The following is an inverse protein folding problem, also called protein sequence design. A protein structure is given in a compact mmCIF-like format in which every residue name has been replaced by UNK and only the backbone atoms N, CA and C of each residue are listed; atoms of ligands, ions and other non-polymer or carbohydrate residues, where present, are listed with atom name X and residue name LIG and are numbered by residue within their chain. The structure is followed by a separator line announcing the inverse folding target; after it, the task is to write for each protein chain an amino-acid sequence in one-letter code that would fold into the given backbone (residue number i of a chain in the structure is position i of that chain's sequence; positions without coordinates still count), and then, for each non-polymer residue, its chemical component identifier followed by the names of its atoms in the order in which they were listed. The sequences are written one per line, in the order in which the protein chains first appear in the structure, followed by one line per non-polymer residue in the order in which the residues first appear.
data_IF_940754720226
#
_entry.id   IF_940754720226
#
_cell.length_a   1.000
_cell.length_b   1.000
_cell.length_c   1.000
_cell.angle_alpha   90.00
_cell.angle_beta   90.00
_cell.angle_gamma   90.00
#
_symmetry.space_group_name_H-M   'P 1'
#
loop_
_entity.id
_entity.type
_entity.pdbx_description
1 polymer ?
#
# COMPACT_ATOMS: atom_id res chain seq x y z
N UNK A 1 -10.52 26.93 15.75
CA UNK A 1 -9.09 26.70 16.31
C UNK A 1 -9.59 25.23 16.38
N UNK A 2 -9.13 24.31 15.56
CA UNK A 2 -7.82 24.22 14.66
C UNK A 2 -7.78 23.12 13.47
N UNK A 3 -7.83 23.54 12.46
CA UNK A 3 -7.48 22.53 11.44
C UNK A 3 -8.06 21.41 11.01
N UNK A 4 -8.85 21.37 10.04
CA UNK A 4 -9.23 20.30 9.29
C UNK A 4 -8.85 20.16 7.72
N UNK A 5 -7.30 20.40 7.94
CA UNK A 5 -6.53 20.93 6.87
C UNK A 5 -5.53 19.51 6.58
N UNK A 6 -5.55 18.09 7.43
CA UNK A 6 -4.57 16.88 7.25
C UNK A 6 -5.36 16.02 5.84
N UNK A 7 -7.18 16.33 5.93
CA UNK A 7 -7.09 15.13 4.96
C UNK A 7 -7.37 15.68 3.41
N UNK A 8 -6.68 17.05 3.02
CA UNK A 8 -7.11 17.63 1.93
C UNK A 8 -5.58 17.48 0.64
N UNK A 9 -4.52 17.13 1.34
CA UNK A 9 -3.16 17.19 0.66
C UNK A 9 -2.78 16.42 -0.31
N UNK A 10 -3.80 14.99 0.00
CA UNK A 10 -3.30 13.80 -0.88
C UNK A 10 -4.22 12.92 -2.47
N UNK A 11 -5.42 14.53 -2.22
CA UNK A 11 -5.94 13.96 -3.38
C UNK A 11 -5.44 15.12 -4.28
N UNK A 12 -4.35 15.25 -4.86
CA UNK A 12 -3.71 15.92 -6.05
C UNK A 12 -4.15 15.50 -7.18
N UNK A 13 -4.26 15.70 -8.22
CA UNK A 13 -4.25 14.94 -9.59
C UNK A 13 -3.41 14.26 -10.04
N UNK A 14 -2.16 14.28 -8.70
CA UNK A 14 -0.89 13.64 -9.47
C UNK A 14 -0.45 12.66 -8.52
N UNK A 15 -0.77 12.50 -7.50
CA UNK A 15 -1.23 11.56 -6.35
C UNK A 15 -2.32 10.17 -7.11
N UNK A 16 -3.49 10.77 -8.04
CA UNK A 16 -4.30 10.31 -8.58
C UNK A 16 -4.04 9.81 -9.70
N UNK A 17 -3.10 9.81 -10.52
CA UNK A 17 -2.24 9.34 -11.20
C UNK A 17 -1.67 8.49 -11.25
N UNK A 18 -0.80 8.72 -9.90
CA UNK A 18 0.44 7.16 -9.41
C UNK A 18 -0.69 5.97 -8.89
N UNK A 19 -2.00 6.36 -8.83
CA UNK A 19 -2.45 5.43 -7.94
C UNK A 19 -3.09 4.58 -8.99
N UNK A 20 -3.26 5.24 -10.15
CA UNK A 20 -4.04 4.75 -12.01
C UNK A 20 -2.88 3.76 -12.37
N UNK A 21 -1.90 4.25 -12.15
CA UNK A 21 -0.36 3.99 -13.31
C UNK A 21 -0.37 2.55 -12.11
N UNK A 22 -0.14 2.48 -10.68
CA UNK A 22 -0.05 1.41 -9.81
C UNK A 22 -1.28 -0.01 -10.21
N UNK A 23 -2.37 0.88 -10.93
CA UNK A 23 -2.61 -0.67 -11.38
C UNK A 23 -2.76 -1.32 -12.69
N UNK A 24 -1.69 -0.50 -13.72
CA UNK A 24 -1.40 -1.27 -15.48
C UNK A 24 -0.81 -2.38 -14.74
N UNK A 25 -0.62 -2.94 -15.79
CA UNK A 25 -0.10 -4.06 -15.98
C UNK A 25 1.35 -3.54 -16.98
N UNK A 26 1.95 -4.93 -15.85
CA UNK A 26 3.74 -4.22 -16.30
C UNK A 26 4.26 -6.10 -16.40
N UNK A 27 5.05 -6.06 -17.02
CA UNK A 27 5.85 -7.38 -17.41
C UNK A 27 7.28 -7.11 -17.49
N UNK A 28 8.32 -7.45 -16.72
CA UNK A 28 9.82 -6.92 -16.38
C UNK A 28 10.43 -7.94 -16.32
N UNK A 29 11.74 -8.34 -16.53
CA UNK A 29 12.81 -9.24 -16.08
C UNK A 29 13.60 -8.28 -15.70
N UNK A 30 14.52 -9.00 -14.58
CA UNK A 30 15.61 -8.23 -13.72
C UNK A 30 16.82 -9.34 -13.91
N UNK A 31 17.85 -9.31 -14.19
CA UNK A 31 18.78 -9.90 -13.66
C UNK A 31 20.01 -9.65 -13.39
N UNK A 32 20.29 -9.36 -11.89
CA UNK A 32 21.26 -9.13 -11.51
C UNK A 32 21.06 -7.44 -11.65
N UNK A 33 20.39 -6.95 -11.73
CA UNK A 33 20.00 -5.38 -12.20
C UNK A 33 19.99 -4.60 -11.04
N UNK A 34 21.16 -3.70 -11.16
CA UNK A 34 20.84 -2.61 -9.68
C UNK A 34 19.56 -1.67 -9.53
N UNK A 35 19.69 -2.38 -8.17
CA UNK A 35 17.28 -1.39 -7.79
C UNK A 35 17.62 -0.19 -8.35
N UNK A 36 18.73 0.89 -8.74
CA UNK A 36 18.28 2.12 -9.10
C UNK A 36 17.96 2.39 -10.10
N UNK A 37 18.65 1.49 -11.23
CA UNK A 37 18.23 1.19 -12.69
C UNK A 37 16.96 0.27 -12.74
N UNK A 38 16.25 -0.26 -11.83
CA UNK A 38 15.51 -1.56 -11.89
C UNK A 38 14.26 -0.03 -11.77
N UNK A 39 14.88 0.58 -10.86
CA UNK A 39 13.14 1.64 -10.24
C UNK A 39 13.53 2.56 -11.59
N UNK A 40 14.00 3.16 -12.21
CA UNK A 40 14.46 4.33 -12.96
C UNK A 40 13.17 4.08 -14.47
N UNK A 41 13.80 2.41 -14.72
CA UNK A 41 12.83 1.64 -15.95
C UNK A 41 11.34 1.46 -15.46
N UNK A 42 11.01 1.54 -14.42
CA UNK A 42 9.93 1.20 -14.01
C UNK A 42 8.95 2.70 -14.10
N UNK A 43 9.86 3.73 -13.33
CA UNK A 43 9.62 5.32 -13.50
C UNK A 43 9.29 5.62 -14.55
N UNK A 44 10.51 5.05 -15.88
CA UNK A 44 9.91 5.74 -17.11
C UNK A 44 8.99 4.94 -18.41
N UNK A 45 8.66 3.70 -17.13
CA UNK A 45 7.85 2.55 -18.53
C UNK A 45 6.43 3.18 -18.19
N UNK A 46 6.09 3.98 -17.19
CA UNK A 46 4.84 4.05 -16.35
C UNK A 46 4.53 5.29 -16.08
N UNK A 47 5.21 6.79 -16.51
CA UNK A 47 5.03 7.45 -16.65
C UNK A 47 4.84 8.08 -15.60
N UNK A 48 5.47 7.90 -14.51
CA UNK A 48 5.40 8.13 -13.32
C UNK A 48 6.84 8.67 -12.50
N UNK A 49 6.80 10.05 -11.51
CA UNK A 49 8.00 9.83 -10.94
C UNK A 49 8.04 9.02 -9.57
N UNK A 50 8.93 8.38 -10.16
CA UNK A 50 9.25 7.55 -8.46
C UNK A 50 10.58 8.15 -7.96
N UNK A 51 11.11 8.32 -6.90
CA UNK A 51 12.39 8.62 -6.23
C UNK A 51 12.35 7.55 -5.05
N UNK A 52 13.90 7.57 -4.35
CA UNK A 52 14.11 7.06 -3.24
C UNK A 52 14.64 7.71 -1.98
N UNK A 53 14.32 7.44 -1.41
CA UNK A 53 14.68 8.06 0.33
C UNK A 53 16.04 7.61 0.34
N UNK A 54 16.97 8.53 -0.21
CA UNK A 54 18.30 7.49 -0.10
C UNK A 54 19.24 7.42 1.90
N UNK A 55 18.21 8.82 2.43
CA UNK A 55 18.06 8.62 3.86
C UNK A 55 18.30 7.87 4.48
N UNK A 56 17.03 7.61 4.22
CA UNK A 56 16.13 5.97 4.95
C UNK A 56 17.01 5.04 4.73
N UNK A 57 17.49 4.71 3.01
CA UNK A 57 18.12 3.33 2.53
C UNK A 57 19.59 3.40 3.29
N UNK A 58 20.41 4.60 3.30
CA UNK A 58 21.74 5.07 3.76
C UNK A 58 21.41 4.06 5.35
N UNK A 59 20.83 4.83 6.02
CA UNK A 59 20.59 4.07 7.53
C UNK A 59 20.52 2.79 7.74
N UNK A 60 19.64 1.97 6.82
CA UNK A 60 19.25 1.00 6.62
C UNK A 60 20.46 0.05 5.93
N UNK A 61 21.47 0.82 5.95
CA UNK A 61 23.23 0.22 4.71
C UNK A 61 22.29 -0.48 4.17
N UNK A 62 21.12 -0.28 2.88
CA UNK A 62 20.69 -0.40 1.92
C UNK A 62 21.61 0.16 0.98
N UNK A 63 22.21 -0.34 -0.15
CA UNK A 63 22.54 0.18 -1.52
C UNK A 63 21.64 0.17 -2.18
N UNK A 64 21.46 1.44 -3.31
CA UNK A 64 21.12 1.78 -4.66
C UNK A 64 21.69 0.59 -5.57
N UNK A 65 22.90 0.14 -5.55
CA UNK A 65 23.73 -1.00 -6.26
C UNK A 65 22.80 -2.21 -5.97
N UNK A 66 22.06 -2.54 -5.08
CA UNK A 66 21.57 -3.88 -4.54
C UNK A 66 21.15 -4.35 -6.10
N UNK A 67 21.90 -5.66 -6.16
CA UNK A 67 21.05 -6.56 -7.91
C UNK A 67 19.60 -7.33 -7.28
N UNK A 68 18.72 -6.62 -8.17
CA UNK A 68 17.40 -7.52 -8.49
C UNK A 68 17.72 -8.39 -8.85
N UNK A 69 17.08 -9.69 -8.78
CA UNK A 69 16.12 -10.78 -9.51
C UNK A 69 14.84 -10.88 -9.56
N UNK A 70 13.81 -10.64 -10.81
CA UNK A 70 12.98 -11.04 -10.79
C UNK A 70 12.63 -11.08 -12.04
N UNK A 71 11.84 -11.59 -12.38
CA UNK A 71 10.81 -12.25 -13.79
C UNK A 71 9.39 -12.11 -13.12
N UNK A 72 8.38 -11.35 -13.70
CA UNK A 72 7.29 -11.42 -14.00
C UNK A 72 7.04 -11.01 -14.39
N UNK A 73 5.43 -11.49 -15.25
CA UNK A 73 4.58 -11.14 -16.38
C UNK A 73 3.22 -10.74 -16.28
N UNK A 74 2.65 -9.98 -17.22
CA UNK A 74 1.28 -9.38 -16.44
C UNK A 74 0.93 -9.35 -15.03
N UNK A 75 1.54 -8.65 -14.54
CA UNK A 75 1.02 -8.37 -13.02
C UNK A 75 0.52 -6.94 -12.85
N UNK A 76 0.03 -6.23 -12.03
CA UNK A 76 -0.14 -4.95 -11.52
C UNK A 76 1.58 -4.70 -11.25
N UNK A 77 1.73 -3.12 -11.54
CA UNK A 77 2.81 -2.36 -11.03
C UNK A 77 3.00 -2.54 -9.41
N UNK A 78 1.76 -2.54 -8.62
CA UNK A 78 1.99 -2.14 -7.63
C UNK A 78 2.31 -3.62 -6.90
N UNK A 79 2.04 -4.83 -7.46
CA UNK A 79 2.44 -6.07 -7.20
C UNK A 79 3.75 -6.24 -7.53
N UNK A 80 4.14 -5.86 -8.63
CA UNK A 80 4.99 -5.85 -9.26
C UNK A 80 6.27 -4.99 -8.07
N UNK A 81 6.30 -3.59 -7.81
CA UNK A 81 6.87 -3.23 -6.81
C UNK A 81 7.09 -3.72 -5.45
N UNK A 82 6.15 -4.40 -5.08
CA UNK A 82 5.78 -5.15 -3.93
C UNK A 82 6.97 -6.11 -3.70
N UNK A 83 6.36 -7.21 -4.52
CA UNK A 83 7.91 -8.18 -4.63
C UNK A 83 9.11 -7.86 -4.85
N UNK A 84 9.21 -6.73 -6.14
CA UNK A 84 10.73 -6.38 -6.12
C UNK A 84 11.23 -5.51 -4.57
N UNK A 85 10.41 -4.84 -3.86
CA UNK A 85 10.84 -4.38 -2.85
C UNK A 85 11.05 -5.07 -1.64
N UNK A 86 10.33 -6.02 -1.28
CA UNK A 86 10.15 -6.84 -0.44
C UNK A 86 11.28 -7.42 -0.13
N UNK A 87 11.99 -7.98 -1.19
CA UNK A 87 12.99 -8.67 -0.91
C UNK A 87 14.27 -7.99 -0.41
N UNK A 88 14.98 -6.74 -0.40
CA UNK A 88 15.46 -6.27 -0.05
C UNK A 88 14.87 -5.07 2.02
N UNK A 89 13.96 -5.54 1.98
CA UNK A 89 13.44 -4.63 3.36
C UNK A 89 12.36 -3.19 2.81
N UNK A 90 12.27 -3.22 1.73
CA UNK A 90 12.15 -1.49 1.13
C UNK A 90 10.21 -2.04 1.26
N UNK A 91 9.77 -0.85 0.79
CA UNK A 91 8.43 -0.52 0.42
C UNK A 91 8.13 0.75 -0.35
N UNK A 92 7.04 1.41 -0.65
CA UNK A 92 6.90 2.67 -1.36
C UNK A 92 5.76 3.55 -0.53
N UNK A 93 5.67 4.44 -0.74
CA UNK A 93 5.09 5.49 -0.09
C UNK A 93 4.79 6.61 -1.17
N UNK A 94 3.35 6.89 -1.21
CA UNK A 94 2.56 8.03 -2.43
C UNK A 94 2.64 9.55 -1.38
N UNK A 95 3.80 10.42 -1.54
CA UNK A 95 4.16 11.44 -0.74
C UNK A 95 4.58 12.52 -1.97
N UNK A 96 4.41 13.92 -1.09
CA UNK A 96 4.54 15.18 -2.47
C UNK A 96 4.40 14.72 -3.59
N UNK A 97 3.33 14.57 -4.18
CA UNK A 97 2.99 14.10 -5.91
C UNK A 97 4.04 12.88 -6.54
N UNK A 98 4.79 12.22 -5.57
CA UNK A 98 5.67 11.48 -5.90
C UNK A 98 5.68 9.98 -5.48
N UNK A 99 5.72 8.86 -5.79
CA UNK A 99 5.85 7.75 -5.51
C UNK A 99 7.45 7.37 -4.82
N UNK A 100 7.57 7.28 -3.61
CA UNK A 100 8.92 7.50 -2.82
C UNK A 100 9.07 5.87 -2.38
N UNK A 101 10.37 5.33 -2.79
CA UNK A 101 10.61 3.97 -2.04
C UNK A 101 11.38 4.15 -1.03
N UNK A 102 11.26 3.58 -0.03
CA UNK A 102 11.61 4.09 1.42
C UNK A 102 11.96 2.68 2.51
N UNK A 103 12.42 2.32 3.55
CA UNK A 103 12.40 1.16 4.24
C UNK A 103 10.76 1.27 4.37
N UNK A 104 11.16 -0.29 4.62
CA UNK A 104 9.43 -1.39 5.05
C UNK A 104 9.07 -0.75 6.50
N UNK A 105 10.46 -0.26 7.65
CA UNK A 105 9.77 0.16 8.32
C UNK A 105 9.33 1.77 8.48
N UNK A 106 9.87 2.60 7.69
CA UNK A 106 9.97 4.09 7.43
C UNK A 106 8.58 4.24 6.69
N UNK A 107 7.95 3.20 5.61
CA UNK A 107 6.86 3.09 5.20
C UNK A 107 5.65 3.19 6.02
N UNK A 108 5.56 2.14 7.04
CA UNK A 108 4.35 1.61 8.05
C UNK A 108 3.92 3.02 8.75
N UNK A 109 5.04 4.26 9.29
CA UNK A 109 4.82 5.44 9.83
C UNK A 109 3.52 6.35 8.73
N UNK A 110 3.21 5.84 7.54
CA UNK A 110 2.50 6.98 6.54
C UNK A 110 1.47 6.02 6.87
N UNK A 111 0.41 6.47 7.04
CA UNK A 111 -1.24 6.10 7.32
C UNK A 111 -1.80 6.88 5.86
N UNK A 112 -2.00 6.14 5.44
CA UNK A 112 -3.25 6.55 4.07
C UNK A 112 -5.03 5.87 4.27
N UNK A 113 -5.68 6.81 3.75
CA UNK A 113 -6.96 6.42 4.20
C UNK A 113 -7.45 5.65 2.41
N UNK A 114 -7.98 4.60 2.73
CA UNK A 114 -8.47 3.79 2.00
C UNK A 114 -9.87 3.44 1.80
N UNK A 115 -10.98 3.42 0.95
CA UNK A 115 -12.24 2.95 1.60
C UNK A 115 -12.42 1.50 0.79
N UNK A 116 -12.58 0.82 1.03
CA UNK A 116 -13.17 -0.36 0.88
C UNK A 116 -14.79 -0.31 0.61
N UNK A 117 -15.61 -0.73 -0.27
CA UNK A 117 -16.92 -1.52 -0.70
C UNK A 117 -17.42 -2.60 0.15
N UNK A 118 -18.15 -2.93 0.94
CA UNK A 118 -18.47 -4.09 1.35
C UNK A 118 -19.50 -4.64 0.39
N UNK A 119 -19.76 -5.62 -0.51
CA UNK A 119 -20.63 -6.65 -0.89
C UNK A 119 -21.99 -6.73 -0.31
N UNK A 120 -23.38 -5.85 -0.77
CA UNK A 120 -24.48 -6.34 -0.53
C UNK A 120 -24.63 -6.79 0.74
N UNK A 121 -23.89 -8.24 0.64
CA UNK A 121 -24.11 -9.14 1.25
C UNK A 121 -23.60 -9.23 2.70
N UNK A 122 -22.92 -8.41 3.24
CA UNK A 122 -22.18 -7.47 4.54
C UNK A 122 -22.54 -6.47 4.90
N UNK A 123 -23.45 -5.66 4.05
CA UNK A 123 -23.65 -4.08 4.95
C UNK A 123 -24.27 -3.86 6.11
N UNK A 124 -25.51 -5.36 6.72
CA UNK A 124 -25.95 -5.26 7.69
C UNK A 124 -25.24 -5.82 8.89
N UNK A 125 -23.70 -6.29 8.32
CA UNK A 125 -23.08 -7.01 9.19
C UNK A 125 -21.55 -6.24 9.55
N UNK A 126 -21.58 -5.12 9.17
CA UNK A 126 -20.15 -3.99 9.01
C UNK A 126 -19.66 -3.99 10.33
N UNK A 127 -20.46 -4.23 11.35
CA UNK A 127 -20.22 -4.21 12.52
C UNK A 127 -19.36 -5.69 13.53
N UNK A 128 -19.74 -6.26 12.99
CA UNK A 128 -19.31 -7.35 12.99
C UNK A 128 -17.85 -8.20 11.96
N UNK A 129 -18.06 -7.53 10.57
CA UNK A 129 -16.81 -6.92 9.81
C UNK A 129 -15.89 -6.82 10.49
N UNK A 130 -15.77 -5.62 11.55
CA UNK A 130 -15.15 -4.27 11.59
C UNK A 130 -14.05 -5.03 12.98
N UNK A 131 -15.10 -5.87 13.95
CA UNK A 131 -14.47 -6.45 15.21
C UNK A 131 -13.57 -7.42 14.55
N UNK A 132 -14.11 -8.28 13.84
CA UNK A 132 -13.32 -9.55 13.09
C UNK A 132 -12.00 -8.74 12.49
N UNK A 133 -12.02 -7.66 11.58
CA UNK A 133 -10.73 -7.51 11.13
C UNK A 133 -9.85 -6.87 12.17
N UNK A 134 -10.14 -5.81 13.29
CA UNK A 134 -9.85 -5.36 13.88
C UNK A 134 -9.09 -6.61 15.32
N UNK A 135 -9.48 -7.53 15.28
CA UNK A 135 -8.97 -8.54 16.48
C UNK A 135 -8.09 -9.83 15.57
N UNK A 136 -7.91 -9.50 14.10
CA UNK A 136 -7.36 -10.89 13.59
C UNK A 136 -6.42 -9.81 12.64
N UNK A 137 -6.27 -8.60 11.92
CA UNK A 137 -5.47 -8.30 11.41
C UNK A 137 -4.40 -7.67 12.13
N UNK A 138 -3.35 -7.91 12.20
CA UNK A 138 -2.29 -7.16 13.27
C UNK A 138 -2.57 -6.44 14.72
N UNK A 139 -3.15 -7.31 15.67
CA UNK A 139 -4.23 -6.47 16.60
C UNK A 139 -3.76 -4.87 16.90
N UNK A 140 -2.28 -5.34 17.23
CA UNK A 140 -2.51 -3.95 18.28
C UNK A 140 -1.95 -2.21 17.40
N UNK A 141 -2.42 -2.81 15.98
CA UNK A 141 -2.15 -1.57 15.09
C UNK A 141 -3.37 -0.66 15.70
N UNK A 142 -4.78 -1.43 16.01
CA UNK A 142 -5.56 0.15 15.77
C UNK A 142 -6.33 0.60 16.90
N UNK A 143 -6.66 1.68 16.69
CA UNK A 143 -6.74 2.85 17.76
C UNK A 143 -7.86 2.14 18.81
N UNK A 144 -8.62 1.05 18.57
CA UNK A 144 -9.74 0.64 19.40
C UNK A 144 -8.69 -0.64 20.91
N UNK A 145 -7.53 -0.84 20.06
CA UNK A 145 -6.77 -1.69 20.90
C UNK A 145 -5.39 -0.66 21.62
N UNK A 146 -5.37 0.93 21.04
CA UNK A 146 -4.04 1.07 21.47
C UNK A 146 -3.25 1.81 20.22
N UNK A 147 -3.42 1.29 19.00
CA UNK A 147 -2.17 1.46 18.64
C UNK A 147 -3.09 3.04 17.40
N UNK A 148 -2.09 3.25 16.17
CA UNK A 148 -2.33 4.08 15.28
C UNK A 148 -3.61 4.13 13.85
N UNK A 149 -3.39 3.21 13.84
CA UNK A 149 -4.64 3.03 12.68
C UNK A 149 -6.21 2.83 12.87
N UNK A 150 -6.86 2.95 11.95
CA UNK A 150 -8.15 2.74 12.39
C UNK A 150 -8.94 2.54 11.31
N UNK A 151 -10.54 1.63 11.82
CA UNK A 151 -11.01 1.29 10.79
C UNK A 151 -12.81 1.52 11.11
N UNK A 152 -13.63 2.04 10.35
CA UNK A 152 -14.92 2.63 10.77
C UNK A 152 -15.93 2.10 9.35
N UNK A 153 -16.85 1.95 9.34
CA UNK A 153 -17.65 1.94 8.65
C UNK A 153 -18.91 2.87 8.50
N UNK A 154 -19.02 3.42 7.14
CA UNK A 154 -20.05 4.36 7.16
C UNK A 154 -21.07 3.95 6.02
N UNK A 155 -21.99 3.38 6.32
CA UNK A 155 -23.30 2.61 5.30
C UNK A 155 -22.31 1.54 4.72
N UNK A 156 -22.23 1.16 3.73
CA UNK A 156 -21.38 -0.30 2.80
C UNK A 156 -20.18 0.70 2.63
N UNK A 157 -19.63 1.23 3.06
CA UNK A 157 -17.97 1.51 2.64
C UNK A 157 -17.52 1.07 3.93
N UNK A 158 -16.66 0.30 4.21
CA UNK A 158 -15.30 0.43 4.85
C UNK A 158 -14.18 1.46 5.12
N UNK A 159 -14.21 2.23 5.41
CA UNK A 159 -12.65 3.64 5.71
C UNK A 159 -11.85 2.95 6.67
N UNK A 160 -10.43 3.11 6.53
CA UNK A 160 -9.73 2.52 6.89
C UNK A 160 -8.69 3.62 6.71
N UNK A 161 -7.68 3.72 7.83
CA UNK A 161 -6.50 4.46 7.59
C UNK A 161 -5.60 3.37 8.46
N UNK A 162 -4.45 3.43 7.67
CA UNK A 162 -3.30 2.65 8.06
C UNK A 162 -2.49 2.46 7.25
N UNK A 163 -1.07 1.93 7.53
CA UNK A 163 0.04 1.98 6.53
C UNK A 163 -0.71 1.06 5.52
N UNK A 164 -0.14 1.19 4.29
CA UNK A 164 0.06 0.26 3.20
C UNK A 164 0.23 -1.03 3.21
N UNK A 165 0.86 -1.46 3.72
CA UNK A 165 1.44 -3.09 4.60
C UNK A 165 0.07 -3.05 5.07
N UNK A 166 -0.26 -2.64 5.99
CA UNK A 166 -1.71 -2.86 6.88
C UNK A 166 -2.72 -3.00 5.33
N UNK A 167 -2.81 -1.51 4.88
CA UNK A 167 -3.89 -2.12 3.85
C UNK A 167 -3.88 -3.04 2.61
N UNK A 168 -3.05 -4.40 2.42
CA UNK A 168 -2.75 -5.20 1.60
C UNK A 168 -3.45 -6.39 2.63
N UNK A 169 -3.02 -6.36 3.98
CA UNK A 169 -3.89 -7.20 5.02
C UNK A 169 -5.64 -7.46 4.99
N UNK A 170 -6.07 -6.06 5.44
CA UNK A 170 -7.28 -5.54 4.91
C UNK A 170 -7.74 -6.23 3.68
N UNK A 171 -7.49 -5.50 2.53
CA UNK A 171 -7.57 -6.35 1.35
C UNK A 171 -7.54 -7.83 1.36
N UNK A 172 -6.95 -8.83 1.71
CA UNK A 172 -6.69 -9.93 2.11
C UNK A 172 -7.62 -10.80 2.74
N UNK A 173 -7.87 -10.38 3.69
CA UNK A 173 -8.96 -10.34 5.02
C UNK A 173 -10.67 -10.17 4.26
N UNK A 174 -10.86 -9.28 3.81
CA UNK A 174 -12.06 -8.71 2.93
C UNK A 174 -12.40 -9.98 1.64
N UNK A 175 -11.06 -10.10 0.74
CA UNK A 175 -11.48 -10.69 -0.26
C UNK A 175 -11.79 -12.45 0.34
N UNK A 176 -10.94 -12.86 1.68
CA UNK A 176 -11.39 -13.97 2.01
C UNK A 176 -12.27 -14.19 2.65
N UNK A 177 -12.95 -13.13 3.61
CA UNK A 177 -14.02 -13.25 4.09
C UNK A 177 -15.41 -12.98 2.90
N UNK A 178 -14.92 -12.68 1.81
CA UNK A 178 -16.54 -12.40 0.59
C UNK A 178 -16.54 -13.43 0.29
N UNK A 179 -15.80 -14.58 -0.02
CA UNK A 179 -15.52 -15.97 -0.78
C UNK A 179 -16.15 -17.07 0.40
N UNK A 180 -15.93 -17.00 1.38
CA UNK A 180 -16.51 -17.38 2.72
C UNK A 180 -17.93 -17.48 2.41
N UNK A 181 -18.72 -15.93 2.30
CA UNK A 181 -20.09 -15.55 2.57
C UNK A 181 -20.82 -16.54 1.12
N UNK A 182 -19.98 -16.47 -0.42
CA UNK A 182 -20.68 -16.66 -1.21
C UNK A 182 -20.64 -18.62 -1.37
N UNK A 183 -20.08 -19.26 -0.66
CA UNK A 183 -20.12 -20.71 -0.66
C UNK A 183 -20.96 -21.10 0.04
N UNK A 184 -21.67 -20.25 0.71
CA UNK A 184 -22.92 -20.23 1.43
C UNK A 184 -24.70 -20.36 0.75
#
# INVERSE_FOLDING_TARGET
MKTTAGLAHESSEATRRIRAALDDKTSQSFIQTPLVDAIQLLSTTHDIPIVVDTVALEESGISLSTPIILDLKNVSLRSFLRIMLRRAGLSYVIKNEVLQITTAEEADKYRVVEMYPFPEALTEKSSEVIKALTSSVEPNIWAVNGGDSSATAVENVLVVSASESTHEHVADFLEKLQRAFEQR
#
